data_IF_518945714272
#
_entry.id   IF_518945714272
#
_cell.length_a   1.000
_cell.length_b   1.000
_cell.length_c   1.000
_cell.angle_alpha   90.00
_cell.angle_beta   90.00
_cell.angle_gamma   90.00
#
_symmetry.space_group_name_H-M   'P 1'
#
loop_
_entity.id
_entity.type
_entity.pdbx_description
1 polymer ?
#
# COMPACT_ATOMS: atom_id res chain seq x y z
N UNK A 1 -15.42 -1.00 20.64
CA UNK A 1 -13.95 -0.85 20.53
C UNK A 1 -13.54 -0.96 21.89
N UNK A 2 -12.14 -1.46 22.06
CA UNK A 2 -11.77 -1.27 23.52
C UNK A 2 -10.55 -1.16 23.14
N UNK A 3 -10.04 -0.34 23.79
CA UNK A 3 -8.55 -0.02 24.06
C UNK A 3 -7.89 -0.67 25.04
N UNK A 4 -6.71 -0.78 24.33
CA UNK A 4 -5.61 -1.78 26.04
C UNK A 4 -5.81 -2.67 26.14
N UNK A 5 -6.31 -3.38 25.48
CA UNK A 5 -7.13 -5.08 25.64
C UNK A 5 -6.02 -5.82 26.20
N UNK A 6 -6.40 -6.73 27.01
CA UNK A 6 -5.45 -7.90 28.15
C UNK A 6 -6.58 -8.71 28.20
N UNK A 7 -6.29 -10.18 28.55
CA UNK A 7 -6.89 -10.98 29.12
C UNK A 7 -7.15 -10.66 30.51
N UNK A 8 -8.34 -11.10 30.60
CA UNK A 8 -8.73 -11.41 32.49
C UNK A 8 -7.93 -12.73 32.77
N UNK A 9 -7.94 -12.47 34.12
CA UNK A 9 -6.89 -13.85 34.73
C UNK A 9 -8.02 -14.80 34.94
N UNK A 10 -9.45 -14.31 34.98
CA UNK A 10 -10.48 -14.94 35.33
C UNK A 10 -11.49 -15.85 33.94
N UNK A 11 -10.82 -15.50 32.57
CA UNK A 11 -11.62 -15.85 31.80
C UNK A 11 -10.83 -17.86 31.41
N UNK A 12 -11.46 -18.33 31.06
CA UNK A 12 -11.74 -19.64 30.76
C UNK A 12 -10.88 -19.84 29.99
N UNK A 13 -10.07 -20.53 29.16
CA UNK A 13 -9.14 -20.82 27.73
C UNK A 13 -9.74 -21.95 27.08
N UNK A 14 -10.39 -21.93 26.06
CA UNK A 14 -10.67 -22.87 25.25
C UNK A 14 -9.65 -23.59 24.12
N UNK A 15 -10.11 -24.66 23.74
CA UNK A 15 -9.59 -25.25 22.65
C UNK A 15 -7.58 -25.40 22.96
N UNK A 16 -7.42 -25.58 24.05
CA UNK A 16 -6.35 -25.57 24.45
C UNK A 16 -5.26 -26.57 23.70
N UNK A 17 -5.51 -27.75 23.48
CA UNK A 17 -5.14 -28.65 22.27
C UNK A 17 -4.67 -28.23 20.88
N UNK A 18 -5.46 -27.34 20.84
CA UNK A 18 -5.49 -26.86 19.48
C UNK A 18 -4.47 -25.69 19.02
N UNK A 19 -4.68 -24.71 20.57
CA UNK A 19 -3.97 -23.98 20.93
C UNK A 19 -2.43 -24.10 20.65
N UNK A 20 -2.13 -25.25 21.48
CA UNK A 20 -0.56 -25.77 21.82
C UNK A 20 0.02 -26.18 20.33
N UNK A 21 -0.90 -26.85 19.12
CA UNK A 21 -0.50 -27.35 18.43
C UNK A 21 -0.32 -25.87 17.05
N UNK A 22 -0.75 -24.85 17.39
CA UNK A 22 -0.48 -23.59 16.77
C UNK A 22 0.36 -23.23 17.27
N UNK A 23 1.07 -23.50 18.90
CA UNK A 23 2.10 -22.71 19.02
C UNK A 23 3.11 -23.44 18.37
N UNK A 24 3.16 -24.76 18.40
CA UNK A 24 4.19 -26.00 18.14
C UNK A 24 4.89 -25.89 16.68
N UNK A 25 3.46 -25.77 15.77
CA UNK A 25 4.02 -25.82 14.54
C UNK A 25 3.94 -24.23 14.34
N UNK A 26 3.86 -22.90 14.73
CA UNK A 26 4.22 -21.56 14.34
C UNK A 26 5.95 -21.47 14.77
N UNK A 27 6.43 -22.09 16.18
CA UNK A 27 7.63 -22.35 16.13
C UNK A 27 8.68 -22.86 15.56
N UNK A 28 8.07 -24.06 15.08
CA UNK A 28 8.63 -25.23 14.34
C UNK A 28 9.14 -24.44 13.11
N UNK A 29 8.10 -24.16 12.25
CA UNK A 29 8.39 -23.57 11.07
C UNK A 29 9.12 -22.55 11.02
N UNK A 30 8.59 -21.23 11.76
CA UNK A 30 9.31 -20.04 11.80
C UNK A 30 11.18 -20.05 12.68
N UNK A 31 11.51 -20.79 12.90
CA UNK A 31 12.56 -21.66 13.57
C UNK A 31 13.29 -22.21 12.01
N UNK A 32 12.60 -23.34 11.45
CA UNK A 32 13.41 -24.02 10.56
C UNK A 32 13.68 -23.22 9.26
N UNK A 33 12.35 -22.44 8.81
CA UNK A 33 12.29 -21.76 7.30
C UNK A 33 13.34 -20.70 7.24
N UNK A 34 13.21 -19.96 8.32
CA UNK A 34 13.73 -18.47 8.41
C UNK A 34 14.98 -18.37 9.83
N UNK A 35 14.54 -19.12 10.45
CA UNK A 35 16.05 -19.14 11.71
C UNK A 35 15.15 -18.41 13.23
N UNK A 36 13.93 -17.53 12.96
CA UNK A 36 13.74 -16.37 13.91
C UNK A 36 12.76 -17.80 15.18
N UNK A 37 13.57 -17.38 16.37
CA UNK A 37 12.96 -18.17 17.54
C UNK A 37 12.01 -16.73 18.14
N UNK A 38 10.63 -17.45 17.90
CA UNK A 38 9.06 -16.38 18.31
C UNK A 38 8.89 -16.76 19.74
N UNK A 39 9.29 -17.89 20.36
CA UNK A 39 9.06 -18.32 21.75
C UNK A 39 10.36 -18.31 22.35
N UNK A 40 10.43 -18.22 23.81
CA UNK A 40 11.86 -18.22 24.43
C UNK A 40 11.65 -19.79 24.95
N UNK A 41 12.60 -20.40 25.30
CA UNK A 41 12.68 -21.84 25.72
C UNK A 41 12.33 -21.98 26.64
N UNK A 42 10.88 -23.24 26.97
CA UNK A 42 9.89 -23.39 28.42
C UNK A 42 8.91 -22.52 28.39
N UNK A 43 8.51 -21.34 27.21
CA UNK A 43 7.15 -20.53 27.24
C UNK A 43 6.21 -21.76 27.02
N UNK A 44 5.29 -21.51 28.11
CA UNK A 44 3.94 -22.25 28.58
C UNK A 44 3.00 -21.40 27.34
N UNK A 45 2.09 -21.60 27.17
CA UNK A 45 0.95 -21.24 26.42
C UNK A 45 0.22 -20.53 27.23
N UNK A 46 0.18 -20.75 28.79
CA UNK A 46 -0.79 -20.16 29.31
C UNK A 46 -0.23 -18.98 29.80
N UNK A 47 1.35 -18.85 29.90
CA UNK A 47 2.12 -17.72 30.22
C UNK A 47 2.16 -16.88 28.81
N UNK A 48 2.26 -17.48 27.74
CA UNK A 48 2.51 -17.10 26.66
C UNK A 48 1.22 -15.64 26.31
N UNK A 49 -0.22 -16.52 26.67
CA UNK A 49 -1.30 -16.19 26.69
C UNK A 49 -1.53 -14.83 27.23
N UNK A 50 -1.34 -15.25 28.86
CA UNK A 50 -1.56 -14.00 29.80
C UNK A 50 -0.81 -12.79 29.66
N UNK A 51 0.31 -12.88 28.96
CA UNK A 51 1.38 -11.79 28.76
C UNK A 51 0.85 -10.98 27.34
N UNK A 52 -0.23 -11.83 26.83
CA UNK A 52 -0.96 -10.60 25.38
C UNK A 52 -1.53 -9.03 25.92
N UNK A 53 -1.18 -8.45 25.32
CA UNK A 53 -1.84 -7.11 25.19
C UNK A 53 -1.79 -6.80 24.10
N UNK A 54 -3.57 -6.16 23.61
CA UNK A 54 -3.63 -5.79 22.08
C UNK A 54 -4.25 -4.48 22.11
N UNK A 55 -3.87 -2.87 21.44
CA UNK A 55 -3.58 -1.65 21.97
C UNK A 55 -5.14 -1.63 21.26
N UNK A 56 -5.87 -2.58 20.81
CA UNK A 56 -7.21 -2.34 20.30
C UNK A 56 -7.59 -3.48 19.35
N UNK A 57 -8.98 -3.68 20.40
CA UNK A 57 -10.05 -4.72 19.89
C UNK A 57 -11.32 -4.11 19.36
N UNK A 58 -11.53 -4.53 18.10
CA UNK A 58 -12.88 -3.99 17.59
C UNK A 58 -13.93 -5.52 17.23
N UNK A 59 -14.96 -4.64 17.34
CA UNK A 59 -16.06 -5.68 16.26
C UNK A 59 -16.61 -4.93 15.09
N UNK A 60 -16.76 -5.63 14.34
CA UNK A 60 -17.73 -4.98 13.28
C UNK A 60 -18.88 -5.75 13.25
N UNK A 61 -20.09 -5.05 13.28
CA UNK A 61 -21.03 -5.95 13.23
C UNK A 61 -22.36 -6.05 12.42
N UNK A 62 -22.43 -5.85 10.85
CA UNK A 62 -22.94 -5.98 9.57
C UNK A 62 -23.98 -7.29 9.33
N UNK A 63 -25.11 -6.75 8.91
CA UNK A 63 -26.17 -7.93 8.50
C UNK A 63 -25.79 -9.68 8.99
N UNK A 64 -25.81 -9.27 10.61
CA UNK A 64 -25.41 -10.95 11.30
C UNK A 64 -24.53 -11.50 11.12
N UNK A 65 -23.24 -10.90 10.44
CA UNK A 65 -21.37 -11.27 10.65
C UNK A 65 -20.83 -10.06 11.36
N UNK A 66 -20.41 -11.00 12.07
CA UNK A 66 -19.60 -10.05 13.06
C UNK A 66 -18.13 -10.64 12.84
N UNK A 67 -17.17 -9.11 12.40
CA UNK A 67 -15.72 -9.90 12.70
C UNK A 67 -15.20 -9.11 13.56
N UNK A 68 -14.01 -9.75 14.24
CA UNK A 68 -13.06 -9.36 14.64
C UNK A 68 -11.55 -8.38 14.22
N UNK A 69 -11.91 -7.31 14.99
CA UNK A 69 -10.71 -6.61 14.59
C UNK A 69 -9.40 -6.45 15.34
N UNK A 70 -8.16 -7.18 15.91
CA UNK A 70 -7.12 -6.90 16.71
C UNK A 70 -5.79 -6.12 16.05
N UNK A 71 -5.84 -4.95 16.87
CA UNK A 71 -4.98 -4.28 16.75
C UNK A 71 -3.69 -3.77 17.37
N UNK A 72 -2.22 -4.20 16.77
CA UNK A 72 -1.17 -3.83 18.23
C UNK A 72 -0.47 -2.85 17.49
N UNK A 73 -0.42 -1.82 17.89
CA UNK A 73 0.62 -0.60 17.19
C UNK A 73 2.02 -0.43 18.25
N UNK A 74 3.05 -0.37 17.42
CA UNK A 74 4.15 0.25 17.58
C UNK A 74 4.97 1.36 17.14
N UNK A 75 4.94 2.01 18.22
CA UNK A 75 5.85 3.43 18.04
C UNK A 75 7.12 3.62 18.37
N UNK A 76 7.96 3.87 17.46
CA UNK A 76 9.36 4.02 17.68
C UNK A 76 10.24 5.30 16.74
N UNK A 77 10.53 6.09 17.62
CA UNK A 77 10.66 7.43 16.86
C UNK A 77 11.92 7.36 15.71
N UNK A 78 13.20 6.06 16.14
CA UNK A 78 13.76 5.64 14.99
C UNK A 78 13.37 4.74 13.69
N UNK A 79 11.95 4.42 14.21
CA UNK A 79 11.32 3.61 13.46
C UNK A 79 11.42 2.48 14.12
N UNK A 80 10.67 1.08 13.71
CA UNK A 80 10.32 0.21 14.63
C UNK A 80 11.98 -0.74 14.78
N UNK A 81 12.24 -1.29 15.88
CA UNK A 81 13.55 -1.47 16.75
C UNK A 81 13.30 -2.29 17.91
N UNK A 82 13.17 -3.87 17.42
CA UNK A 82 13.27 -4.35 18.90
C UNK A 82 14.59 -4.92 19.11
N UNK A 83 15.59 -4.53 18.52
CA UNK A 83 17.22 -5.22 19.02
C UNK A 83 17.72 -5.38 17.17
N UNK A 84 18.12 -6.96 16.81
CA UNK A 84 18.45 -6.79 15.90
C UNK A 84 16.96 -7.22 14.54
N UNK A 85 17.45 -7.31 13.42
CA UNK A 85 17.01 -7.61 12.13
C UNK A 85 15.71 -8.61 12.77
N UNK A 86 16.40 -9.72 12.99
CA UNK A 86 15.79 -10.97 13.33
C UNK A 86 15.03 -10.82 14.43
N UNK A 87 15.85 -10.15 15.64
CA UNK A 87 14.65 -10.23 16.67
C UNK A 87 13.28 -9.28 16.63
N UNK A 88 13.58 -8.28 15.73
CA UNK A 88 12.51 -7.86 15.47
C UNK A 88 11.48 -8.06 14.80
N UNK A 89 11.64 -8.90 13.55
CA UNK A 89 10.68 -10.02 12.87
C UNK A 89 10.17 -10.83 13.72
N UNK A 90 10.99 -11.68 14.26
CA UNK A 90 10.62 -12.96 15.24
C UNK A 90 9.80 -11.98 16.79
N UNK A 91 9.71 -10.89 17.19
CA UNK A 91 9.05 -10.07 18.06
C UNK A 91 7.19 -9.64 17.10
N UNK A 92 7.52 -9.08 16.12
CA UNK A 92 5.98 -8.80 15.27
C UNK A 92 5.31 -10.20 15.18
N UNK A 93 6.24 -11.75 14.37
CA UNK A 93 5.76 -12.88 14.46
C UNK A 93 4.87 -12.89 15.21
N UNK A 94 5.58 -13.47 16.24
CA UNK A 94 5.17 -13.75 17.78
C UNK A 94 3.84 -13.22 18.64
N UNK A 95 4.19 -11.20 18.55
CA UNK A 95 2.81 -10.71 18.93
C UNK A 95 1.33 -11.30 18.12
N UNK A 96 1.87 -11.11 16.97
CA UNK A 96 0.61 -10.85 15.71
C UNK A 96 -0.44 -12.92 15.89
N UNK A 97 0.94 -13.73 16.27
CA UNK A 97 0.42 -15.51 16.65
C UNK A 97 -0.29 -15.37 17.95
N UNK A 98 0.60 -14.85 18.95
CA UNK A 98 -0.13 -14.71 20.41
C UNK A 98 -1.41 -14.28 19.86
N UNK A 99 -1.48 -12.99 19.84
CA UNK A 99 -3.15 -12.13 19.60
C UNK A 99 -4.32 -13.42 18.65
N UNK A 100 -3.60 -13.98 17.50
CA UNK A 100 -4.33 -15.22 17.15
C UNK A 100 -5.24 -16.17 17.56
N UNK A 101 -4.29 -16.87 18.84
CA UNK A 101 -4.26 -17.66 19.55
C UNK A 101 -5.39 -16.43 20.76
N UNK A 102 -5.06 -15.57 20.96
CA UNK A 102 -5.81 -14.97 22.17
C UNK A 102 -7.49 -14.67 21.42
N UNK A 103 -7.60 -14.23 20.63
CA UNK A 103 -8.97 -14.38 19.49
C UNK A 103 -9.96 -15.78 19.89
N UNK A 104 -9.37 -16.76 19.39
CA UNK A 104 -9.19 -18.18 19.09
C UNK A 104 -9.56 -18.84 20.45
N UNK A 105 -8.47 -18.87 21.56
CA UNK A 105 -8.69 -19.85 22.94
C UNK A 105 -9.67 -18.90 23.87
N UNK A 106 -10.16 -17.23 23.90
CA UNK A 106 -11.15 -16.91 24.55
C UNK A 106 -12.60 -16.66 24.20
N UNK A 107 -12.25 -16.45 22.82
CA UNK A 107 -13.82 -15.58 22.17
C UNK A 107 -13.83 -16.99 21.07
N UNK A 108 -13.21 -17.95 20.90
CA UNK A 108 -13.48 -18.88 19.78
C UNK A 108 -14.45 -19.10 18.99
N UNK A 109 -13.63 -17.85 18.27
CA UNK A 109 -14.08 -17.18 16.81
C UNK A 109 -12.66 -17.90 16.01
N UNK A 110 -12.95 -18.48 14.66
CA UNK A 110 -12.46 -18.80 13.70
C UNK A 110 -11.90 -18.30 12.65
N UNK A 111 -12.50 -16.46 12.36
CA UNK A 111 -12.51 -15.47 11.87
C UNK A 111 -11.60 -14.17 12.31
N UNK A 112 -11.09 -13.61 12.03
CA UNK A 112 -10.75 -12.56 12.56
C UNK A 112 -9.37 -12.02 11.67
N UNK A 113 -9.22 -10.34 11.81
CA UNK A 113 -8.87 -9.73 11.37
C UNK A 113 -7.22 -9.29 12.55
N UNK A 114 -6.28 -9.79 11.84
CA UNK A 114 -5.04 -9.44 12.90
C UNK A 114 -3.92 -8.52 12.32
N UNK A 115 -3.88 -6.91 12.74
CA UNK A 115 -3.43 -6.36 12.29
C UNK A 115 -1.89 -5.56 13.05
N UNK A 116 -1.11 -5.60 13.01
CA UNK A 116 0.00 -5.17 13.03
C UNK A 116 0.62 -3.79 12.61
N UNK A 117 0.53 -2.51 12.97
CA UNK A 117 1.07 -1.20 12.69
C UNK A 117 1.93 -0.85 13.16
N UNK A 118 2.50 0.55 12.37
CA UNK A 118 3.70 0.87 12.79
C UNK A 118 3.80 2.06 11.93
N UNK A 119 4.07 3.55 12.33
CA UNK A 119 4.37 4.69 11.45
C UNK A 119 5.65 4.62 10.63
N UNK A 120 6.31 3.72 11.39
CA UNK A 120 8.12 4.07 10.51
C UNK A 120 8.81 2.62 10.96
N UNK A 121 8.65 1.53 9.59
CA UNK A 121 9.24 0.16 9.54
C UNK A 121 10.67 0.45 8.67
N UNK A 122 11.94 0.00 9.10
CA UNK A 122 13.14 0.19 8.22
C UNK A 122 12.56 -1.19 6.82
N UNK A 123 12.87 -0.71 5.78
CA UNK A 123 12.53 -1.26 4.24
C UNK A 123 13.16 -2.98 4.90
N UNK A 124 14.36 -3.25 5.12
CA UNK A 124 14.82 -4.39 5.66
C UNK A 124 13.92 -5.22 6.86
N UNK A 125 13.38 -4.94 7.85
CA UNK A 125 12.87 -5.03 8.65
C UNK A 125 11.04 -6.10 7.89
N UNK A 126 10.45 -4.85 6.91
CA UNK A 126 9.63 -5.02 6.59
C UNK A 126 9.49 -5.80 5.23
N UNK A 127 10.72 -6.11 4.32
CA UNK A 127 11.00 -7.22 2.96
C UNK A 127 11.06 -8.95 4.14
N UNK A 128 11.55 -8.70 5.18
CA UNK A 128 11.71 -9.94 6.16
C UNK A 128 10.33 -10.34 6.70
N UNK A 129 9.45 -9.12 6.97
CA UNK A 129 8.44 -9.75 7.71
C UNK A 129 7.29 -9.99 6.34
N UNK A 130 7.15 -9.23 5.37
CA UNK A 130 6.72 -9.88 4.27
C UNK A 130 5.95 -11.44 4.11
N UNK A 131 7.11 -12.01 3.80
CA UNK A 131 6.78 -13.28 3.56
C UNK A 131 6.44 -14.28 4.93
N UNK A 132 6.64 -14.05 6.21
CA UNK A 132 5.82 -14.60 7.30
C UNK A 132 4.75 -14.04 7.54
N UNK A 133 3.80 -12.96 6.91
CA UNK A 133 2.96 -12.64 7.08
C UNK A 133 2.00 -13.82 6.37
N UNK A 134 2.45 -13.44 5.27
CA UNK A 134 2.02 -15.02 3.82
C UNK A 134 1.75 -16.59 4.42
N UNK A 135 3.03 -16.86 4.85
CA UNK A 135 3.13 -17.79 5.69
C UNK A 135 1.95 -18.05 7.08
N UNK A 136 2.00 -16.93 7.71
CA UNK A 136 0.95 -17.14 8.87
C UNK A 136 -0.82 -17.33 8.49
N UNK A 137 -0.63 -16.58 7.30
CA UNK A 137 -2.02 -16.62 6.64
C UNK A 137 -2.09 -18.07 6.37
N UNK A 138 -1.05 -18.96 5.46
CA UNK A 138 -1.55 -19.76 4.94
C UNK A 138 -1.83 -21.36 6.06
N UNK A 139 -0.87 -21.14 6.84
CA UNK A 139 -0.61 -22.28 7.90
C UNK A 139 -2.32 -21.71 8.62
N UNK A 140 -2.42 -20.70 9.06
CA UNK A 140 -3.76 -20.67 10.21
C UNK A 140 -4.85 -21.33 9.17
N UNK A 141 -5.09 -20.65 7.68
CA UNK A 141 -5.88 -21.63 6.88
C UNK A 141 -5.77 -23.09 6.81
N UNK A 142 -4.95 -23.67 6.83
CA UNK A 142 -4.49 -24.89 6.96
C UNK A 142 -4.84 -25.60 8.16
N UNK A 143 -5.02 -25.12 9.09
CA UNK A 143 -5.23 -25.21 10.28
C UNK A 143 -7.06 -25.14 10.65
N UNK A 144 -7.68 -24.37 9.61
CA UNK A 144 -9.27 -24.46 9.21
C UNK A 144 -9.42 -22.70 10.81
N UNK A 145 -8.22 -21.78 10.38
CA UNK A 145 -8.73 -20.52 11.02
C UNK A 145 -8.55 -19.78 9.67
N UNK A 146 -9.65 -18.83 9.52
CA UNK A 146 -9.32 -18.00 8.41
C UNK A 146 -9.37 -16.80 9.12
N UNK A 147 -7.95 -16.53 9.72
CA UNK A 147 -7.52 -15.54 9.99
C UNK A 147 -6.94 -14.40 8.99
N UNK A 148 -6.52 -12.68 8.90
CA UNK A 148 -6.25 -12.47 7.70
C UNK A 148 -4.98 -11.58 8.59
N UNK A 149 -3.88 -11.43 8.68
CA UNK A 149 -2.74 -11.49 9.41
C UNK A 149 -2.58 -10.10 8.20
N UNK A 150 -1.87 -8.99 8.48
CA UNK A 150 -1.91 -7.60 7.89
C UNK A 150 -0.99 -6.38 8.99
N UNK A 151 0.42 -5.84 7.91
CA UNK A 151 1.49 -5.29 8.49
C UNK A 151 0.70 -3.95 7.92
N UNK A 152 0.24 -2.72 8.96
CA UNK A 152 0.15 -1.31 7.94
C UNK A 152 1.36 -0.54 8.73
N UNK A 153 1.66 0.02 7.26
CA UNK A 153 3.52 0.74 7.83
C UNK A 153 3.68 1.57 7.06
N UNK A 154 4.23 2.37 7.15
CA UNK A 154 5.40 3.64 6.29
C UNK A 154 4.38 4.29 6.31
N UNK A 155 4.44 4.21 4.95
CA UNK A 155 3.22 5.11 3.71
C UNK A 155 1.71 4.43 4.11
N UNK A 156 1.72 3.52 3.75
CA UNK A 156 0.04 2.40 3.81
C UNK A 156 -0.44 3.28 6.01
N UNK A 157 0.44 3.32 6.94
CA UNK A 157 -0.02 3.97 8.33
C UNK A 157 -0.43 5.33 7.55
N UNK A 158 0.82 6.21 7.53
CA UNK A 158 0.46 7.39 6.76
C UNK A 158 -1.06 7.75 6.24
N UNK A 159 -1.65 6.84 4.80
CA UNK A 159 -2.43 7.29 3.88
C UNK A 159 -3.70 6.76 4.83
N UNK A 160 -3.91 5.40 5.49
CA UNK A 160 -4.83 4.47 5.85
C UNK A 160 -5.32 5.13 7.08
N UNK A 161 -4.24 5.08 8.55
CA UNK A 161 -4.37 5.58 9.50
C UNK A 161 -4.33 7.21 9.77
N UNK A 162 -2.86 7.97 9.63
CA UNK A 162 -2.45 8.83 9.93
C UNK A 162 -3.47 10.33 9.18
N UNK A 163 -3.79 10.07 8.09
CA UNK A 163 -4.27 11.02 6.79
C UNK A 163 -5.49 11.24 7.16
N UNK A 164 -6.76 10.26 7.37
CA UNK A 164 -7.88 9.79 7.73
C UNK A 164 -8.58 10.95 8.83
N UNK A 165 -7.13 10.81 10.03
CA UNK A 165 -7.14 11.41 11.52
C UNK A 165 -7.22 12.80 10.99
N UNK A 166 -6.31 12.94 10.29
CA UNK A 166 -5.67 14.73 9.92
C UNK A 166 -7.24 15.56 9.25
N UNK A 167 -7.60 14.91 8.58
CA UNK A 167 -8.34 15.46 8.14
C UNK A 167 -9.85 15.65 8.40
N UNK A 168 -10.41 14.36 9.40
CA UNK A 168 -11.30 15.04 10.37
C UNK A 168 -11.31 15.89 11.76
N UNK A 169 -9.80 16.21 12.03
CA UNK A 169 -9.20 16.82 12.75
C UNK A 169 -9.54 18.54 12.49
N UNK A 170 -9.54 19.19 11.24
CA UNK A 170 -10.10 20.17 10.80
C UNK A 170 -11.52 20.71 10.91
N UNK A 171 -12.46 19.57 10.91
CA UNK A 171 -13.73 20.18 11.28
C UNK A 171 -14.40 20.07 12.52
N UNK A 172 -13.18 19.40 13.72
CA UNK A 172 -13.72 18.99 14.88
C UNK A 172 -13.36 20.00 15.66
N UNK A 173 -14.09 21.22 16.12
CA UNK A 173 -13.54 22.16 16.86
C UNK A 173 -13.64 21.98 18.40
N UNK A 174 -13.76 21.15 18.98
CA UNK A 174 -13.98 21.02 20.41
C UNK A 174 -13.94 19.15 20.53
N UNK A 175 -13.05 18.74 20.89
CA UNK A 175 -12.77 17.67 20.80
C UNK A 175 -11.44 17.29 22.52
N UNK A 176 -12.11 16.61 23.13
CA UNK A 176 -11.52 15.90 23.65
C UNK A 176 -10.05 15.09 23.97
N UNK A 177 -9.90 14.84 23.00
CA UNK A 177 -8.79 13.82 22.00
C UNK A 177 -7.80 14.77 22.32
N UNK A 178 -6.37 13.88 22.79
CA UNK A 178 -5.29 15.01 23.74
C UNK A 178 -4.19 14.76 22.05
N UNK A 179 -4.07 13.90 21.02
CA UNK A 179 -3.42 14.22 19.76
C UNK A 179 -4.10 15.46 19.00
N UNK A 180 -5.62 15.37 18.83
CA UNK A 180 -5.83 16.17 18.29
C UNK A 180 -6.12 17.52 18.32
N UNK A 181 -6.00 17.85 19.42
CA UNK A 181 -5.74 19.14 20.21
C UNK A 181 -4.23 19.18 20.58
N UNK A 182 -3.37 18.44 20.42
CA UNK A 182 -1.82 19.22 20.43
C UNK A 182 -1.53 19.25 18.72
N UNK A 183 -2.16 18.58 17.67
CA UNK A 183 -2.03 18.68 16.47
C UNK A 183 -3.06 20.07 15.99
N UNK A 184 -4.10 20.16 16.58
CA UNK A 184 -4.42 21.78 16.41
C UNK A 184 -3.74 23.24 16.82
N UNK A 185 -3.10 22.75 18.19
CA UNK A 185 -2.26 23.83 18.66
C UNK A 185 -0.94 23.59 17.54
N UNK A 186 -0.54 22.64 17.54
CA UNK A 186 0.70 22.74 16.37
C UNK A 186 0.57 23.77 15.15
N UNK A 187 -0.99 23.54 14.71
CA UNK A 187 -1.54 24.25 13.00
C UNK A 187 -1.71 26.12 13.31
N UNK A 188 -1.83 26.15 14.27
CA UNK A 188 -1.81 27.54 15.05
C UNK A 188 -1.00 28.87 14.57
N UNK A 189 0.47 27.74 15.14
CA UNK A 189 1.65 28.40 14.48
C UNK A 189 1.65 28.25 13.52
N UNK A 190 1.68 27.18 12.34
CA UNK A 190 1.82 27.10 11.36
C UNK A 190 1.03 27.95 10.09
N UNK A 191 0.61 28.47 10.64
CA UNK A 191 -0.28 29.65 9.46
C UNK A 191 0.97 30.09 8.20
N UNK A 192 0.96 29.23 7.56
CA UNK A 192 1.78 29.95 6.20
C UNK A 192 0.51 29.73 5.34
N UNK A 193 -0.13 30.65 4.20
CA UNK A 193 -1.25 30.38 3.67
C UNK A 193 -1.11 28.65 2.95
N UNK A 194 -2.50 28.13 2.22
CA UNK A 194 -3.09 27.06 2.28
C UNK A 194 -2.83 27.15 0.81
N UNK A 195 -1.24 26.28 0.62
CA UNK A 195 -0.75 25.33 -0.38
C UNK A 195 -0.97 23.90 -0.02
N UNK A 196 -1.96 23.23 -0.57
CA UNK A 196 -2.38 22.21 -0.12
C UNK A 196 -3.43 21.00 -0.88
N UNK A 197 -3.60 21.51 -1.64
CA UNK A 197 -4.64 20.87 -2.72
C UNK A 197 -3.62 20.08 -3.93
N UNK A 198 -3.03 20.52 -4.25
CA UNK A 198 -2.14 20.38 -5.54
C UNK A 198 -0.94 19.30 -5.09
N UNK A 199 -0.52 19.07 -4.11
CA UNK A 199 0.42 17.95 -3.00
C UNK A 199 -0.37 16.92 -3.12
N UNK A 200 -1.30 16.72 -2.73
CA UNK A 200 -2.17 15.94 -2.34
C UNK A 200 -2.68 14.83 -3.37
N UNK A 201 -3.01 15.64 -4.69
CA UNK A 201 -3.12 14.37 -6.15
C UNK A 201 -1.56 14.18 -6.17
N UNK A 202 -0.72 14.69 -6.26
CA UNK A 202 0.38 14.27 -6.98
C UNK A 202 1.06 12.84 -5.63
N UNK A 203 0.73 12.59 -4.36
CA UNK A 203 0.79 11.59 -3.80
C UNK A 203 -0.05 10.47 -3.92
N UNK A 204 -1.26 10.76 -4.13
CA UNK A 204 -2.07 9.68 -3.80
C UNK A 204 -1.98 8.87 -5.50
N UNK A 205 -1.57 9.98 -6.58
CA UNK A 205 -0.66 9.19 -7.70
C UNK A 205 0.17 8.50 -7.51
N UNK A 206 1.16 8.42 -6.64
CA UNK A 206 2.65 7.85 -6.21
C UNK A 206 2.73 6.62 -5.66
N UNK A 207 1.33 6.58 -5.22
CA UNK A 207 0.78 5.21 -4.15
C UNK A 207 0.65 4.15 -4.94
N UNK A 208 -0.56 4.84 -6.22
CA UNK A 208 -1.19 3.85 -7.49
C UNK A 208 0.39 3.20 -8.22
N UNK A 209 1.12 4.72 -8.72
CA UNK A 209 2.21 4.01 -9.44
C UNK A 209 3.08 3.14 -8.40
N UNK A 210 3.81 3.13 -7.16
CA UNK A 210 4.21 2.20 -6.93
C UNK A 210 3.40 0.80 -6.67
N UNK A 211 2.35 0.64 -6.04
CA UNK A 211 1.54 -0.52 -6.02
C UNK A 211 1.38 -1.65 -7.54
N UNK A 212 1.54 -0.56 -8.62
CA UNK A 212 1.52 -0.66 -9.99
C UNK A 212 2.86 -1.38 -10.78
N UNK A 213 3.89 -1.13 -9.82
CA UNK A 213 5.21 -0.78 -10.46
C UNK A 213 5.77 -2.33 -10.20
N UNK A 214 4.64 -3.35 -9.09
CA UNK A 214 4.95 -4.53 -8.67
C UNK A 214 3.69 -5.55 -8.82
N UNK A 215 2.85 -5.10 -9.40
CA UNK A 215 1.61 -5.90 -10.35
C UNK A 215 2.93 -6.61 -11.26
N UNK A 216 1.88 -8.02 -11.46
CA UNK A 216 2.61 -9.00 -12.55
C UNK A 216 2.86 -8.37 -13.83
N UNK A 217 1.53 -7.57 -13.83
CA UNK A 217 1.12 -6.58 -15.65
C UNK A 217 2.37 -5.75 -15.57
N UNK A 218 2.95 -4.32 -14.77
CA UNK A 218 3.71 -4.00 -15.11
C UNK A 218 5.10 -4.73 -15.28
N UNK A 219 5.48 -5.82 -14.32
CA UNK A 219 6.87 -6.74 -14.64
C UNK A 219 6.57 -7.29 -15.91
N UNK A 220 5.62 -7.71 -16.79
CA UNK A 220 5.57 -8.02 -18.14
C UNK A 220 5.36 -7.20 -18.50
N UNK A 221 5.05 -5.95 -18.96
CA UNK A 221 4.88 -4.89 -19.56
C UNK A 221 6.82 -5.04 -19.48
N UNK A 222 7.22 -4.32 -18.46
CA UNK A 222 8.82 -4.04 -18.40
C UNK A 222 9.56 -4.60 -19.04
N UNK A 223 9.37 -6.40 -18.88
CA UNK A 223 10.05 -7.24 -19.76
C UNK A 223 9.42 -7.41 -21.48
N UNK A 224 8.79 -6.38 -21.65
CA UNK A 224 7.75 -6.36 -23.28
C UNK A 224 7.47 -8.12 -23.75
N UNK A 225 6.54 -7.91 -22.53
CA UNK A 225 5.60 -9.40 -22.50
C UNK A 225 4.13 -8.94 -22.25
N UNK A 226 3.86 -7.97 -22.95
CA UNK A 226 2.48 -7.28 -23.37
C UNK A 226 1.97 -7.32 -24.73
N UNK A 227 1.14 -7.34 -24.67
CA UNK A 227 0.13 -7.33 -26.26
C UNK A 227 0.74 -6.72 -27.16
N UNK A 228 1.82 -6.32 -26.96
CA UNK A 228 2.55 -5.18 -28.63
C UNK A 228 4.01 -5.61 -28.16
N UNK A 229 4.33 -6.97 -27.51
CA UNK A 229 5.41 -7.07 -27.50
C UNK A 229 6.66 -7.15 -28.99
N UNK A 230 6.19 -7.05 -30.03
CA UNK A 230 6.56 -7.02 -31.36
C UNK A 230 7.34 -5.60 -31.87
N UNK A 231 6.58 -4.31 -31.17
CA UNK A 231 7.00 -3.14 -31.46
C UNK A 231 7.83 -2.38 -30.41
N UNK A 232 8.45 -1.50 -30.79
CA UNK A 232 9.07 -0.69 -30.14
C UNK A 232 8.33 0.57 -29.48
N UNK A 233 8.67 0.82 -28.05
CA UNK A 233 7.58 2.07 -27.34
C UNK A 233 7.25 3.06 -28.34
N UNK A 234 8.16 4.22 -29.23
CA UNK A 234 7.68 4.83 -29.84
C UNK A 234 6.99 4.32 -31.31
N UNK A 235 6.76 2.99 -31.28
CA UNK A 235 6.16 2.99 -32.42
C UNK A 235 4.54 2.66 -31.79
N UNK A 236 4.56 1.95 -31.00
CA UNK A 236 3.30 1.88 -29.76
C UNK A 236 2.80 3.78 -29.87
N UNK A 237 3.27 4.18 -29.43
CA UNK A 237 3.12 5.68 -29.34
C UNK A 237 2.28 6.40 -30.49
N UNK A 238 3.19 6.25 -31.76
CA UNK A 238 3.20 6.63 -33.13
C UNK A 238 1.59 6.00 -33.63
N UNK A 239 1.45 4.71 -33.64
CA UNK A 239 0.17 3.89 -34.08
C UNK A 239 -0.58 3.93 -33.48
N UNK A 240 -0.47 3.91 -31.96
CA UNK A 240 -1.75 3.18 -31.14
C UNK A 240 -2.28 4.33 -30.68
N UNK A 241 -1.45 5.21 -29.74
CA UNK A 241 -1.33 6.14 -28.90
C UNK A 241 -2.10 7.80 -29.83
N UNK A 242 -1.60 7.64 -30.98
CA UNK A 242 -2.19 8.15 -32.25
C UNK A 242 -2.94 7.99 -32.43
N UNK A 243 -4.09 7.21 -32.69
CA UNK A 243 -5.30 6.32 -33.34
C UNK A 243 -6.35 6.68 -31.91
N UNK A 244 -6.61 6.38 -30.81
CA UNK A 244 -6.34 6.65 -29.21
C UNK A 244 -7.11 8.37 -29.42
N UNK A 245 -6.17 8.88 -29.96
CA UNK A 245 -6.41 10.29 -29.59
C UNK A 245 -7.06 11.45 -30.78
N UNK A 246 -6.58 10.61 -32.00
CA UNK A 246 -7.71 11.01 -33.11
C UNK A 246 -8.87 10.29 -33.06
N UNK A 247 -9.52 8.92 -32.14
CA UNK A 247 -10.71 8.67 -32.02
C UNK A 247 -11.91 9.57 -30.83
N UNK A 248 -11.26 10.65 -30.35
CA UNK A 248 -12.05 11.45 -29.82
C UNK A 248 -12.56 10.56 -28.76
N UNK A 249 -12.17 9.50 -28.24
CA UNK A 249 -12.12 9.26 -26.84
C UNK A 249 -11.87 9.59 -25.99
N UNK A 250 -10.93 10.74 -25.69
CA UNK A 250 -10.10 11.44 -25.03
C UNK A 250 -10.88 12.87 -24.99
N UNK A 251 -11.06 13.35 -23.81
CA UNK A 251 -11.64 14.64 -23.35
C UNK A 251 -11.23 15.29 -23.40
N UNK A 252 -11.29 16.63 -23.58
CA UNK A 252 -10.57 18.03 -23.53
C UNK A 252 -9.28 18.31 -22.61
N UNK A 253 -10.04 18.19 -21.06
CA UNK A 253 -8.96 18.28 -19.92
C UNK A 253 -7.64 17.28 -20.23
N UNK A 254 -8.00 15.95 -20.57
CA UNK A 254 -7.23 15.14 -20.46
C UNK A 254 -6.22 15.85 -21.68
N UNK A 255 -6.25 16.23 -23.36
CA UNK A 255 -5.83 17.17 -24.25
C UNK A 255 -4.84 17.80 -23.71
N UNK A 256 -5.95 18.81 -22.71
CA UNK A 256 -4.75 19.64 -22.49
C UNK A 256 -3.67 19.60 -21.12
N UNK A 257 -4.05 18.18 -20.53
CA UNK A 257 -2.85 17.85 -19.68
C UNK A 257 -2.10 17.61 -20.22
N UNK A 258 -1.83 17.00 -21.81
CA UNK A 258 -0.55 16.20 -22.37
C UNK A 258 0.08 17.17 -22.97
N UNK A 259 -0.51 18.32 -23.42
CA UNK A 259 0.96 19.75 -23.14
C UNK A 259 1.38 20.30 -22.32
N UNK A 260 0.85 20.02 -21.28
CA UNK A 260 2.14 20.06 -19.87
C UNK A 260 3.31 19.07 -19.59
N UNK A 261 4.41 19.56 -20.21
CA UNK A 261 5.82 19.08 -19.95
C UNK A 261 5.80 18.28 -18.33
N UNK A 262 5.06 18.94 -17.41
CA UNK A 262 5.59 18.38 -16.11
C UNK A 262 4.25 17.03 -15.78
N UNK A 263 3.28 17.20 -16.38
CA UNK A 263 2.49 15.84 -16.70
C UNK A 263 2.71 14.81 -17.74
N UNK A 264 3.02 15.50 -18.65
CA UNK A 264 4.16 13.98 -19.90
C UNK A 264 5.13 13.78 -18.86
N UNK A 265 5.98 14.29 -17.97
CA UNK A 265 6.63 13.42 -16.88
C UNK A 265 6.15 12.50 -16.18
N UNK A 266 5.10 12.92 -15.40
CA UNK A 266 4.97 12.50 -14.23
C UNK A 266 3.98 10.78 -14.84
N UNK A 267 3.42 10.92 -15.70
CA UNK A 267 2.46 10.13 -16.32
C UNK A 267 2.85 9.36 -17.41
N UNK A 268 4.15 9.78 -18.36
CA UNK A 268 4.57 9.36 -19.19
C UNK A 268 5.84 9.10 -19.18
N UNK A 269 6.28 9.31 -18.34
CA UNK A 269 8.07 8.97 -18.05
C UNK A 269 8.69 10.14 -19.29
N UNK A 270 7.88 10.73 -20.44
CA UNK A 270 8.60 11.80 -21.17
C UNK A 270 9.18 13.39 -20.66
N UNK A 271 10.18 13.91 -20.88
CA UNK A 271 11.12 15.07 -20.66
C UNK A 271 10.17 16.28 -21.39
N UNK A 272 9.53 15.89 -22.12
CA UNK A 272 8.64 17.02 -22.96
C UNK A 272 7.19 16.50 -23.16
N UNK A 273 6.57 17.56 -23.28
CA UNK A 273 4.51 17.73 -23.35
C UNK A 273 4.71 16.23 -24.48
N UNK A 274 3.75 15.34 -24.39
CA UNK A 274 3.64 14.53 -25.09
C UNK A 274 2.87 14.99 -26.18
N UNK A 275 2.11 16.13 -26.19
CA UNK A 275 1.32 16.57 -27.11
C UNK A 275 1.63 17.93 -27.41
N UNK A 276 1.55 18.94 -28.41
CA UNK A 276 2.31 20.63 -28.76
C UNK A 276 0.78 20.77 -30.18
N UNK A 277 0.32 22.22 -30.10
CA UNK A 277 -0.54 22.12 -31.40
C UNK A 277 0.83 22.73 -32.25
N UNK A 278 0.10 22.19 -33.56
CA UNK A 278 0.84 22.38 -34.59
C UNK A 278 1.36 23.64 -34.85
N UNK A 279 0.53 24.48 -34.63
CA UNK A 279 0.35 26.20 -35.02
C UNK A 279 1.28 26.56 -33.47
N UNK A 280 1.78 25.99 -32.59
CA UNK A 280 2.51 26.87 -31.64
C UNK A 280 3.82 26.75 -31.80
N UNK A 281 4.79 27.77 -31.42
CA UNK A 281 6.18 27.36 -31.13
C UNK A 281 6.51 26.21 -30.38
N UNK A 282 7.47 25.31 -30.93
CA UNK A 282 7.68 24.14 -30.33
C UNK A 282 9.33 23.85 -31.00
N UNK A 283 10.06 22.50 -30.53
CA UNK A 283 11.04 21.75 -30.88
C UNK A 283 10.79 21.06 -31.86
N UNK A 284 10.63 21.03 -33.25
CA UNK A 284 10.15 20.21 -34.16
C UNK A 284 11.19 18.79 -34.24
N UNK A 285 12.23 18.58 -33.70
CA UNK A 285 12.82 17.45 -33.46
C UNK A 285 12.57 16.70 -32.58
N UNK A 286 11.62 17.26 -31.31
CA UNK A 286 11.21 16.17 -30.07
C UNK A 286 9.94 15.65 -30.52
N UNK A 287 9.15 16.01 -31.63
CA UNK A 287 7.88 15.63 -32.65
C UNK A 287 7.90 14.73 -33.74
N UNK A 288 6.63 13.89 -33.75
CA UNK A 288 6.90 13.11 -35.00
C UNK A 288 6.57 14.22 -35.98
N UNK A 289 6.92 13.95 -37.17
CA UNK A 289 6.70 15.03 -38.37
C UNK A 289 5.39 14.98 -39.05
N UNK A 290 4.17 13.79 -38.51
CA UNK A 290 2.89 13.74 -39.33
C UNK A 290 1.78 14.15 -37.84
N UNK A 291 1.26 15.27 -38.34
CA UNK A 291 0.54 15.85 -37.29
C UNK A 291 -0.81 14.86 -37.08
N UNK A 292 -1.32 15.46 -36.12
CA UNK A 292 -2.48 14.31 -35.94
C UNK A 292 -3.57 15.42 -35.49
N UNK A 293 -4.48 14.90 -35.46
CA UNK A 293 -5.96 15.54 -35.98
C UNK A 293 -6.95 15.14 -34.45
N UNK A 294 -7.33 16.04 -33.58
CA UNK A 294 -8.21 15.80 -32.33
C UNK A 294 -8.96 16.88 -32.22
N UNK A 295 -10.50 16.44 -32.25
CA UNK A 295 -11.22 17.75 -32.40
C UNK A 295 -11.58 18.78 -32.95
N UNK A 296 -10.79 18.13 -34.74
CA UNK A 296 -10.58 18.77 -35.66
C UNK A 296 -9.74 20.22 -35.76
N UNK A 297 -8.55 20.31 -34.47
CA UNK A 297 -7.31 21.31 -34.29
C UNK A 297 -6.12 19.82 -34.53
N UNK A 298 -4.92 20.32 -35.24
CA UNK A 298 -3.77 20.21 -35.54
C UNK A 298 -2.89 20.14 -34.34
N UNK A 299 -2.13 18.68 -33.81
CA UNK A 299 -1.33 18.49 -32.85
C UNK A 299 0.09 18.22 -33.67
N UNK A 300 0.81 17.90 -32.61
CA UNK A 300 1.98 16.83 -32.84
C UNK A 300 2.53 16.35 -31.83
N UNK A 301 3.02 14.67 -31.65
CA UNK A 301 2.95 13.87 -30.98
C UNK A 301 4.42 13.76 -30.52
N UNK A 302 5.21 13.68 -29.35
CA UNK A 302 6.22 13.57 -28.85
C UNK A 302 6.73 12.27 -29.65
N UNK A 303 7.98 12.43 -29.83
CA UNK A 303 8.87 10.90 -30.88
C UNK A 303 9.96 10.63 -29.49
N UNK A 304 10.32 11.23 -28.87
CA UNK A 304 11.33 10.86 -27.46
C UNK A 304 10.70 10.00 -26.66
N UNK A 305 10.57 8.88 -27.29
CA UNK A 305 10.00 7.26 -26.15
C UNK A 305 11.51 6.97 -26.24
N UNK A 306 11.75 5.76 -25.19
CA UNK A 306 13.02 5.30 -24.56
C UNK A 306 12.29 4.37 -24.30
N UNK A 307 13.45 3.02 -24.26
CA UNK A 307 12.93 1.85 -23.48
C UNK A 307 14.97 1.43 -23.35
N UNK A 308 15.34 1.95 -22.56
CA UNK A 308 16.72 1.38 -21.94
C UNK A 308 16.31 1.43 -20.14
N UNK A 309 17.30 0.75 -18.94
CA UNK A 309 17.00 0.72 -18.46
C UNK A 309 17.42 1.71 -17.07
N UNK A 310 17.53 3.15 -17.39
CA UNK A 310 17.44 4.53 -16.97
C UNK A 310 16.24 4.80 -17.51
N UNK A 311 15.72 4.97 -18.33
CA UNK A 311 14.45 5.61 -18.38
C UNK A 311 14.08 4.58 -19.56
N UNK A 312 12.24 3.84 -19.19
CA UNK A 312 11.81 2.85 -19.61
C UNK A 312 10.39 3.50 -19.48
N UNK A 313 9.96 4.03 -20.76
CA UNK A 313 8.83 4.40 -20.90
C UNK A 313 7.42 4.02 -21.63
N UNK A 314 7.45 2.44 -21.89
CA UNK A 314 7.09 1.43 -21.81
C UNK A 314 6.04 0.98 -21.14
N UNK A 315 6.08 0.99 -19.81
CA UNK A 315 4.90 0.36 -18.87
C UNK A 315 3.70 2.00 -18.55
N UNK A 316 4.28 3.09 -18.66
CA UNK A 316 3.55 4.29 -18.86
C UNK A 316 2.93 4.07 -19.46
N UNK A 317 2.91 3.89 -20.66
CA UNK A 317 2.49 4.29 -22.22
C UNK A 317 1.66 3.24 -22.47
N UNK A 318 1.64 1.78 -21.88
CA UNK A 318 0.55 0.99 -21.77
C UNK A 318 -0.50 1.13 -20.95
N UNK A 319 -0.34 1.44 -20.04
CA UNK A 319 -1.54 1.97 -18.85
C UNK A 319 -1.98 3.06 -19.42
N UNK A 320 -1.66 4.29 -19.91
CA UNK A 320 -2.26 5.28 -20.79
C UNK A 320 -3.33 4.38 -21.91
N UNK A 321 -2.51 3.55 -22.66
CA UNK A 321 -3.41 2.83 -23.72
C UNK A 321 -4.71 2.35 -22.93
N UNK A 322 -4.78 1.72 -22.31
CA UNK A 322 -5.50 0.55 -21.57
C UNK A 322 -6.39 1.21 -20.76
N UNK A 323 -6.19 2.57 -20.45
CA UNK A 323 -7.32 3.40 -19.31
C UNK A 323 -8.05 4.20 -20.80
N UNK A 324 -7.66 4.29 -21.97
CA UNK A 324 -8.65 5.37 -22.92
C UNK A 324 -8.42 3.93 -23.71
N UNK A 325 -8.43 3.07 -24.21
CA UNK A 325 -9.07 1.74 -25.09
C UNK A 325 -10.58 1.39 -24.65
N UNK A 326 -10.79 1.06 -23.75
CA UNK A 326 -12.19 0.90 -22.68
C UNK A 326 -12.98 1.73 -23.05
N UNK A 327 -12.52 2.95 -23.14
CA UNK A 327 -14.03 4.28 -23.24
C UNK A 327 -14.53 4.54 -24.52
#
# INVERSE_FOLDING_TARGET
>A
MQTNWKISPKWEIKFSDELENIMLKTDEFFSNKYGYKIYKQNTSLNQLLQQAECDALGVCMSDGVSEIYAVDVAFHESGLNYGGLDETVARVVKKCVRTAMCIYGYFGVKKANIIFASPKINKQILYSLQPCVIDLNEMMLEMGLEFDFRIIANDDFLNSVLKPILEVSGNIADTAELFMRSYQMLTLFDKKEPKSIEKIEKEKRKIVSNAYQFSKEYIDNKNNQDEYAELKVGQIARIIMREILESGRVGADEISRLQSEKYSKDYLGLNYAALVKADSEYEKVRYYAVPIIINGIYYKLCSQWFEVPANDDRPLLIDWIRKFREK
#
